data_IF_651723766086
#
_entry.id   IF_651723766086
#
_cell.length_a   1.000
_cell.length_b   1.000
_cell.length_c   1.000
_cell.angle_alpha   90.00
_cell.angle_beta   90.00
_cell.angle_gamma   90.00
#
_symmetry.space_group_name_H-M   'P 1'
#
loop_
_entity.id
_entity.type
_entity.pdbx_description
1 polymer ?
#
# COMPACT_ATOMS: atom_id res chain seq x y z
N UNK A 1 13.77 21.39 54.98
CA UNK A 1 12.07 21.33 54.72
C UNK A 1 11.68 21.91 53.16
N UNK A 2 11.98 22.71 52.53
CA UNK A 2 11.90 23.64 51.72
C UNK A 2 13.05 22.79 50.12
N UNK A 3 13.33 22.73 50.21
CA UNK A 3 14.29 21.30 49.76
C UNK A 3 13.66 20.27 48.92
N UNK A 4 13.31 19.47 50.30
CA UNK A 4 12.10 17.91 50.32
C UNK A 4 10.92 18.56 49.30
N UNK A 5 10.46 19.09 49.37
CA UNK A 5 9.28 19.82 48.66
C UNK A 5 9.48 20.03 47.17
N UNK A 6 10.52 20.92 47.01
CA UNK A 6 11.07 21.17 45.94
C UNK A 6 11.15 19.64 45.07
N UNK A 7 12.57 19.24 45.67
CA UNK A 7 12.58 17.70 44.66
C UNK A 7 11.27 16.97 44.78
N UNK A 8 10.64 16.69 45.87
CA UNK A 8 9.01 15.70 45.66
C UNK A 8 8.35 16.72 44.16
N UNK A 9 8.47 18.03 44.45
CA UNK A 9 7.55 18.87 43.27
C UNK A 9 8.39 18.26 41.53
N UNK A 10 9.97 18.60 41.83
CA UNK A 10 10.43 18.03 40.30
C UNK A 10 10.75 16.87 39.82
N UNK A 11 10.46 15.53 41.15
CA UNK A 11 10.15 14.20 40.40
C UNK A 11 8.89 13.77 39.77
N UNK A 12 7.42 14.80 40.92
CA UNK A 12 6.28 14.33 40.41
C UNK A 12 6.07 14.50 39.25
N UNK A 13 6.40 16.10 38.80
CA UNK A 13 6.48 16.39 37.50
C UNK A 13 7.29 15.42 36.18
N UNK A 14 8.46 15.31 36.53
CA UNK A 14 9.15 14.68 35.51
C UNK A 14 8.28 13.21 35.54
N UNK A 15 7.56 12.26 36.11
CA UNK A 15 7.05 11.57 36.61
C UNK A 15 5.69 11.42 35.75
N UNK A 16 4.95 12.81 36.02
CA UNK A 16 3.86 13.04 34.99
C UNK A 16 4.44 13.15 33.23
N UNK A 17 5.20 14.06 32.72
CA UNK A 17 5.68 14.40 32.16
C UNK A 17 6.02 12.86 31.22
N UNK A 18 6.95 12.04 31.91
CA UNK A 18 7.60 10.90 31.12
C UNK A 18 6.13 9.96 31.18
N UNK A 19 5.41 9.46 31.81
CA UNK A 19 4.34 8.76 31.80
C UNK A 19 3.45 8.93 31.06
N UNK A 20 2.96 10.31 30.16
CA UNK A 20 2.13 10.83 29.49
C UNK A 20 3.15 10.82 28.07
N UNK A 21 3.99 11.18 28.05
CA UNK A 21 5.19 11.16 26.70
C UNK A 21 5.39 10.04 26.38
N UNK A 22 5.60 8.66 27.00
CA UNK A 22 5.88 7.55 27.48
C UNK A 22 4.72 6.75 26.88
N UNK A 23 3.64 7.12 26.96
CA UNK A 23 2.23 6.24 26.90
C UNK A 23 2.43 6.46 25.41
N UNK A 24 2.26 7.77 24.69
CA UNK A 24 1.95 8.47 23.61
C UNK A 24 3.19 7.92 22.64
N UNK A 25 4.54 7.79 22.91
CA UNK A 25 4.90 7.47 22.35
C UNK A 25 5.20 5.72 21.83
N UNK A 26 4.78 4.94 22.88
CA UNK A 26 4.37 3.41 22.96
C UNK A 26 3.23 3.60 21.69
N UNK A 27 2.51 4.51 22.18
CA UNK A 27 1.24 4.32 20.85
C UNK A 27 1.28 4.84 19.19
N UNK A 28 2.39 5.81 19.57
CA UNK A 28 2.79 6.17 18.14
C UNK A 28 3.50 5.22 17.54
N UNK A 29 5.08 4.15 17.88
CA UNK A 29 5.52 3.51 18.11
C UNK A 29 4.85 1.74 17.37
N UNK A 30 3.78 1.99 18.08
CA UNK A 30 2.61 1.07 17.62
C UNK A 30 1.72 1.22 16.21
N UNK A 31 2.10 2.56 15.52
CA UNK A 31 1.80 2.81 14.50
C UNK A 31 2.73 1.60 13.31
N UNK A 32 2.50 0.57 12.63
CA UNK A 32 3.18 0.23 11.50
C UNK A 32 3.63 1.51 10.49
N UNK A 33 5.06 1.50 10.06
CA UNK A 33 5.27 2.28 8.99
C UNK A 33 4.42 2.30 7.70
N UNK A 34 3.59 3.70 7.69
CA UNK A 34 3.06 4.03 6.79
C UNK A 34 2.90 3.49 5.30
N UNK A 35 2.52 2.59 4.64
CA UNK A 35 2.88 2.09 3.17
C UNK A 35 2.44 3.18 2.67
N UNK A 36 3.29 3.89 2.38
CA UNK A 36 2.31 5.46 1.50
C UNK A 36 3.04 4.91 -0.43
N UNK A 37 1.60 4.38 -1.04
CA UNK A 37 2.01 4.70 -2.45
C UNK A 37 2.36 5.60 -3.35
N UNK A 38 3.71 5.37 -4.23
CA UNK A 38 3.74 6.31 -5.16
C UNK A 38 4.13 5.73 -6.48
N UNK A 39 3.50 6.27 -7.60
CA UNK A 39 3.48 5.72 -8.61
C UNK A 39 4.69 5.62 -9.19
N UNK A 40 5.68 6.86 -9.17
CA UNK A 40 6.92 6.80 -9.56
C UNK A 40 8.12 5.14 -8.77
N UNK A 41 7.77 5.05 -7.81
CA UNK A 41 8.26 4.37 -7.12
C UNK A 41 7.71 2.66 -7.60
N UNK A 42 6.65 2.75 -7.66
CA UNK A 42 5.85 1.21 -8.01
C UNK A 42 6.25 0.88 -9.50
N UNK A 43 6.32 2.16 -10.51
CA UNK A 43 6.51 1.91 -11.63
C UNK A 43 8.19 1.30 -11.99
N UNK A 44 9.38 2.54 -11.49
CA UNK A 44 10.50 1.85 -11.16
C UNK A 44 10.78 0.23 -10.98
N UNK A 45 10.05 -0.09 -9.40
CA UNK A 45 10.54 -1.41 -8.79
C UNK A 45 9.61 -2.39 -9.74
N UNK A 46 8.06 -2.05 -10.44
CA UNK A 46 7.50 -2.66 -11.27
C UNK A 46 8.20 -3.33 -12.72
N UNK A 47 8.97 -2.29 -13.22
CA UNK A 47 10.18 -1.66 -14.25
C UNK A 47 11.42 -3.12 -14.47
N UNK A 48 11.96 -2.75 -12.95
CA UNK A 48 12.86 -4.04 -12.59
C UNK A 48 12.92 -5.80 -12.17
N UNK A 49 11.57 -5.67 -12.24
CA UNK A 49 11.04 -7.17 -11.67
C UNK A 49 10.53 -7.96 -12.86
N UNK A 50 9.94 -7.39 -13.82
CA UNK A 50 9.87 -7.01 -15.28
C UNK A 50 10.59 -8.48 -16.08
N UNK A 51 10.11 -9.26 -16.73
CA UNK A 51 10.76 -9.97 -17.84
C UNK A 51 11.42 -9.42 -18.72
N UNK A 52 12.27 -9.24 -19.11
CA UNK A 52 13.01 -8.87 -20.37
C UNK A 52 11.92 -8.92 -21.50
N UNK A 53 11.46 -9.97 -21.96
CA UNK A 53 10.45 -9.99 -22.67
C UNK A 53 9.42 -8.47 -22.92
N UNK A 54 8.55 -8.82 -21.67
CA UNK A 54 7.94 -8.04 -21.33
C UNK A 54 8.43 -6.01 -20.99
N UNK A 55 9.31 -5.94 -20.60
CA UNK A 55 10.20 -4.88 -20.85
C UNK A 55 10.73 -4.09 -21.79
N UNK A 56 10.52 -4.92 -22.94
CA UNK A 56 11.24 -4.54 -24.56
C UNK A 56 9.83 -4.15 -25.16
N UNK A 57 8.64 -4.35 -24.59
CA UNK A 57 7.45 -4.03 -25.45
C UNK A 57 7.08 -2.94 -24.75
N UNK A 58 7.04 -2.77 -23.83
CA UNK A 58 6.58 -1.34 -23.18
C UNK A 58 7.74 -0.06 -22.45
N UNK A 59 6.83 0.90 -22.89
CA UNK A 59 7.71 2.32 -22.11
C UNK A 59 6.87 2.56 -20.76
N UNK A 60 7.83 2.97 -20.55
CA UNK A 60 8.02 3.65 -18.82
C UNK A 60 6.33 4.56 -18.39
N UNK A 61 5.87 5.25 -19.66
CA UNK A 61 4.66 6.45 -19.76
C UNK A 61 3.61 4.99 -19.43
N UNK A 62 3.04 3.99 -20.84
CA UNK A 62 2.40 2.97 -20.50
C UNK A 62 2.28 2.24 -19.19
N UNK A 63 3.54 1.72 -18.87
CA UNK A 63 3.97 0.93 -17.59
C UNK A 63 2.51 1.92 -16.50
N UNK A 64 3.41 2.78 -15.97
CA UNK A 64 2.25 3.98 -15.47
C UNK A 64 1.15 4.30 -15.82
N UNK A 65 1.04 4.37 -16.84
CA UNK A 65 -0.64 4.28 -16.69
C UNK A 65 -1.43 2.97 -16.53
N UNK A 66 -1.00 1.43 -16.83
CA UNK A 66 -1.24 0.52 -16.68
C UNK A 66 -1.21 0.40 -14.75
N UNK A 67 -0.60 0.85 -14.31
CA UNK A 67 -0.55 1.25 -12.66
C UNK A 67 -1.52 2.00 -12.36
N UNK A 68 -1.66 2.89 -12.82
CA UNK A 68 -2.98 3.95 -12.47
C UNK A 68 -4.30 3.08 -12.53
N UNK A 69 -4.28 2.88 -13.83
CA UNK A 69 -5.49 1.83 -14.01
C UNK A 69 -5.77 0.75 -13.36
N UNK A 70 -5.00 -0.06 -13.00
CA UNK A 70 -4.75 -0.99 -12.02
C UNK A 70 -5.24 -0.46 -10.49
N UNK A 71 -4.76 0.88 -10.09
CA UNK A 71 -5.55 1.43 -9.03
C UNK A 71 -6.90 1.81 -9.06
N UNK A 72 -7.56 2.71 -10.26
CA UNK A 72 -8.99 2.47 -10.65
C UNK A 72 -9.91 1.46 -10.42
N UNK A 73 -9.24 0.22 -10.28
CA UNK A 73 -9.82 -0.82 -10.51
C UNK A 73 -9.72 -0.97 -8.88
N UNK A 74 -8.68 -1.38 -8.52
CA UNK A 74 -8.83 -1.62 -7.25
C UNK A 74 -9.88 -0.41 -6.18
N UNK A 75 -10.01 0.67 -6.71
CA UNK A 75 -10.66 1.30 -5.92
C UNK A 75 -12.30 0.80 -6.44
N UNK A 76 -12.11 0.95 -7.64
CA UNK A 76 -13.89 0.15 -8.40
C UNK A 76 -14.50 -0.79 -7.19
N UNK A 77 -13.67 -1.83 -6.86
CA UNK A 77 -13.63 -2.83 -6.27
C UNK A 77 -13.68 -2.46 -4.66
N UNK A 78 -13.89 -1.29 -4.08
CA UNK A 78 -13.49 -0.84 -3.03
C UNK A 78 -12.55 -1.76 -2.31
N UNK A 79 -11.21 -2.55 -2.66
CA UNK A 79 -9.69 -2.64 -2.40
C UNK A 79 -9.31 -1.19 -1.67
N UNK A 80 -9.21 -0.11 -2.22
CA UNK A 80 -8.36 0.94 -1.96
C UNK A 80 -9.69 2.19 -0.87
N UNK A 81 -8.86 2.30 0.40
CA UNK A 81 -9.70 3.06 1.57
C UNK A 81 -9.60 4.93 1.20
N UNK A 82 -10.68 5.01 0.73
CA UNK A 82 -11.00 6.28 0.64
C UNK A 82 -10.07 7.57 0.81
N UNK A 83 -9.56 7.31 2.25
CA UNK A 83 -8.55 8.11 2.77
C UNK A 83 -7.87 7.50 3.06
N UNK A 84 -6.41 7.53 3.47
CA UNK A 84 -5.23 7.11 4.71
C UNK A 84 -5.69 7.83 6.04
N UNK A 85 -6.47 6.15 6.70
CA UNK A 85 -6.58 6.31 7.54
C UNK A 85 -5.55 5.41 8.68
N UNK A 86 -5.60 6.54 10.58
CA UNK A 86 -5.15 5.80 11.35
C UNK A 86 -5.20 4.63 11.78
N UNK A 87 -6.66 4.06 11.54
CA UNK A 87 -7.30 2.76 12.39
C UNK A 87 -7.13 1.59 11.19
N UNK A 88 -6.92 0.34 11.82
CA UNK A 88 -7.08 -0.90 11.81
C UNK A 88 -7.97 -1.03 11.12
N UNK A 89 -7.84 -1.42 9.75
CA UNK A 89 -8.93 -2.22 9.00
C UNK A 89 -9.96 -3.52 8.96
N UNK A 90 -10.72 -3.31 9.23
CA UNK A 90 -11.70 -4.07 9.90
C UNK A 90 -11.73 -5.51 8.62
N UNK A 91 -11.53 -6.78 8.64
CA UNK A 91 -11.45 -7.19 6.80
C UNK A 91 -12.84 -8.09 7.33
N UNK A 92 -13.89 -7.55 8.43
CA UNK A 92 -14.95 -8.42 8.26
C UNK A 92 -16.14 -8.95 7.05
N UNK A 93 -15.72 -8.01 6.09
CA UNK A 93 -15.95 -8.01 4.65
C UNK A 93 -15.13 -8.75 4.05
N UNK A 94 -15.42 -9.95 3.82
CA UNK A 94 -14.18 -11.06 2.52
C UNK A 94 -15.22 -10.56 0.94
N UNK A 95 -14.39 -9.76 0.44
CA UNK A 95 -14.31 -9.83 -1.18
C UNK A 95 -13.01 -10.63 -1.79
N UNK A 96 -13.51 -11.84 -2.59
CA UNK A 96 -12.70 -12.21 -3.36
C UNK A 96 -12.69 -11.58 -4.85
N UNK A 97 -11.85 -11.45 -5.58
CA UNK A 97 -11.70 -10.60 -7.02
C UNK A 97 -10.57 -12.05 -7.80
N UNK A 98 -11.34 -11.97 -9.43
CA UNK A 98 -10.38 -13.21 -10.10
C UNK A 98 -9.96 -12.24 -11.02
N UNK A 99 -8.49 -12.55 -11.14
CA UNK A 99 -7.51 -12.49 -12.10
C UNK A 99 -7.94 -12.01 -13.58
N UNK A 100 -8.80 -12.48 -14.13
CA UNK A 100 -9.55 -12.48 -14.93
C UNK A 100 -10.23 -11.26 -15.08
N UNK A 101 -11.47 -11.11 -13.93
CA UNK A 101 -11.94 -10.15 -13.74
C UNK A 101 -11.32 -8.91 -14.13
N UNK A 102 -9.96 -8.65 -14.07
CA UNK A 102 -8.80 -7.61 -13.80
C UNK A 102 -8.38 -7.32 -15.07
N UNK A 103 -8.21 -8.72 -15.92
CA UNK A 103 -7.06 -8.79 -17.19
C UNK A 103 -8.34 -8.17 -17.95
N UNK A 104 -9.60 -8.64 -18.14
CA UNK A 104 -10.88 -8.07 -18.60
C UNK A 104 -11.14 -6.80 -18.73
N UNK A 105 -11.01 -6.23 -17.66
CA UNK A 105 -10.92 -5.00 -17.39
C UNK A 105 -9.89 -4.09 -17.58
N UNK A 106 -8.57 -4.08 -17.78
CA UNK A 106 -7.46 -3.51 -18.09
C UNK A 106 -7.28 -3.49 -19.47
N UNK A 107 -7.85 -4.87 -19.93
CA UNK A 107 -8.02 -4.99 -21.77
C UNK A 107 -9.34 -3.97 -22.28
N UNK A 108 -10.01 -3.78 -21.37
CA UNK A 108 -10.68 -2.59 -22.34
C UNK A 108 -10.87 -1.52 -22.15
N UNK A 109 -10.09 -1.19 -21.19
CA UNK A 109 -9.52 0.39 -20.61
C UNK A 109 -8.48 0.47 -21.41
N UNK A 110 -8.00 -0.35 -21.46
CA UNK A 110 -6.39 0.09 -22.37
C UNK A 110 -6.94 0.08 -24.39
N UNK A 111 -7.74 -0.23 -24.71
CA UNK A 111 -8.63 0.08 -26.08
C UNK A 111 -9.09 1.81 -26.01
N UNK A 112 -9.99 1.62 -24.56
CA UNK A 112 -10.45 3.47 -24.78
C UNK A 112 -9.40 4.46 -24.69
N UNK A 113 -8.23 3.93 -23.97
CA UNK A 113 -6.87 4.63 -23.94
C UNK A 113 -5.65 4.39 -24.83
N UNK A 114 -6.46 3.99 -26.24
CA UNK A 114 -5.72 4.15 -27.64
C UNK A 114 -4.03 3.41 -27.10
N UNK A 115 -4.20 2.70 -26.13
CA UNK A 115 -2.53 2.24 -25.85
C UNK A 115 -2.82 0.78 -26.95
N UNK A 116 -1.49 0.80 -27.38
CA UNK A 116 -1.19 -0.56 -28.41
C UNK A 116 -1.47 -1.44 -27.56
N UNK A 117 -2.71 -2.45 -27.47
CA UNK A 117 -2.41 -3.62 -26.69
C UNK A 117 -1.52 -4.70 -26.06
N UNK A 118 -1.00 -4.49 -25.27
CA UNK A 118 0.05 -5.66 -24.57
C UNK A 118 -0.11 -6.89 -24.37
N UNK A 119 0.24 -7.71 -24.76
CA UNK A 119 -0.12 -9.17 -25.10
C UNK A 119 -0.77 -9.04 -23.08
N UNK A 120 -2.02 -10.48 -23.09
CA UNK A 120 -2.55 -10.64 -22.18
C UNK A 120 -0.94 -11.77 -20.90
N UNK A 121 -0.35 -11.96 -21.28
CA UNK A 121 1.17 -12.40 -20.68
C UNK A 121 1.57 -11.39 -19.94
N UNK A 122 1.74 -10.54 -20.49
CA UNK A 122 2.52 -8.82 -19.99
C UNK A 122 1.60 -8.34 -18.77
N UNK A 123 0.55 -8.40 -18.90
CA UNK A 123 -0.64 -8.00 -17.96
C UNK A 123 -0.33 -8.44 -16.96
N UNK A 124 -0.34 -10.08 -17.03
CA UNK A 124 -0.46 -10.71 -15.85
C UNK A 124 1.21 -10.63 -15.18
N UNK A 125 1.61 -10.51 -15.89
CA UNK A 125 3.66 -10.46 -15.55
C UNK A 125 3.69 -8.71 -14.47
N UNK A 126 3.22 -7.51 -15.72
CA UNK A 126 2.78 -6.52 -14.33
C UNK A 126 2.30 -6.42 -13.51
N UNK A 127 1.03 -6.92 -13.85
CA UNK A 127 -0.27 -7.31 -12.32
C UNK A 127 0.52 -7.93 -11.24
N UNK A 128 1.49 -8.71 -11.18
CA UNK A 128 1.58 -9.83 -10.29
C UNK A 128 2.91 -8.81 -9.77
N UNK A 129 4.07 -8.12 -10.46
CA UNK A 129 4.80 -7.45 -9.95
C UNK A 129 4.51 -6.40 -9.12
N UNK A 130 3.33 -5.61 -9.61
CA UNK A 130 2.75 -4.36 -8.51
C UNK A 130 2.04 -4.75 -7.74
N UNK A 131 1.73 -6.15 -7.91
CA UNK A 131 1.08 -6.97 -5.96
C UNK A 131 2.56 -6.98 -5.37
N UNK A 132 3.60 -7.82 -6.28
CA UNK A 132 4.91 -7.76 -5.28
C UNK A 132 5.59 -6.55 -4.65
N UNK A 133 4.92 -5.05 -5.14
CA UNK A 133 5.42 -3.93 -5.06
C UNK A 133 4.78 -3.61 -3.58
N UNK A 134 3.23 -3.95 -3.66
CA UNK A 134 2.40 -3.65 -2.27
C UNK A 134 2.82 -4.92 -1.23
N UNK A 135 3.16 -5.80 -1.62
CA UNK A 135 3.24 -6.72 -0.33
C UNK A 135 5.17 -6.24 -0.11
N UNK A 136 5.72 -5.82 -0.61
CA UNK A 136 7.11 -5.14 -0.38
C UNK A 136 7.14 -3.58 0.29
N UNK A 137 6.25 -3.03 0.10
CA UNK A 137 5.65 -2.11 1.23
C UNK A 137 4.80 -1.81 2.35
N UNK A 138 4.37 -3.60 2.13
CA UNK A 138 3.77 -3.79 3.70
C UNK A 138 2.19 -3.28 3.69
N UNK A 139 1.46 -2.94 2.11
CA UNK A 139 0.29 -2.72 1.87
C UNK A 139 -0.45 -3.83 1.85
N UNK A 140 -0.11 -5.24 2.09
CA UNK A 140 -0.81 -6.62 1.60
C UNK A 140 -0.61 -6.85 3.16
N UNK A 141 -1.89 -7.43 3.72
CA UNK A 141 -2.45 -7.97 4.89
C UNK A 141 -1.75 -9.36 4.89
N UNK A 142 -1.81 -10.40 6.22
CA UNK A 142 -1.23 -11.78 5.61
C UNK A 142 -2.19 -12.60 4.95
N UNK A 143 -1.82 -13.51 4.29
CA UNK A 143 -3.19 -14.32 3.63
C UNK A 143 -4.18 -14.91 4.40
N UNK A 144 -5.27 -15.02 3.97
CA UNK A 144 -6.77 -15.18 4.93
C UNK A 144 -5.70 -17.08 4.46
N UNK A 145 -5.68 -17.11 5.81
CA UNK A 145 -6.21 -18.77 6.12
C UNK A 145 -7.54 -19.43 5.48
N UNK A 146 -6.99 -20.77 4.99
CA UNK A 146 -8.23 -20.70 4.44
C UNK A 146 -8.91 -21.37 5.91
N UNK A 147 -9.30 -20.58 6.18
CA UNK A 147 -10.80 -21.30 7.37
C UNK A 147 -11.89 -22.01 6.19
#
# INVERSE_FOLDING_TARGET
MIWLFIVIAAVGVFLIAALTIGREARRLDAMAPRAVYQLEQAADFVAMSLPESTQARLTMEELEKLLVLHMNWLHSKGLLPAKAVDQRQDNTTRLVVTEESLIAYLLGESDKAGTQIIDDVDLVNVTEAHLAYFEAIGAVGPVADEM
#
